data_IF_575262930811
#
_entry.id   IF_575262930811
#
_cell.length_a   1.000
_cell.length_b   1.000
_cell.length_c   1.000
_cell.angle_alpha   90.00
_cell.angle_beta   90.00
_cell.angle_gamma   90.00
#
_symmetry.space_group_name_H-M   'P 1'
#
loop_
_entity.id
_entity.type
_entity.pdbx_description
1 polymer ?
#
# COMPACT_ATOMS: atom_id res chain seq x y z
N UNK A 1 -12.51 7.60 -16.45
CA UNK A 1 -13.17 8.86 -16.06
C UNK A 1 -14.46 8.49 -15.59
N UNK A 2 -14.85 9.06 -14.06
CA UNK A 2 -16.07 9.45 -13.58
C UNK A 2 -16.75 10.73 -13.52
N UNK A 3 -18.16 10.12 -13.09
CA UNK A 3 -19.04 11.08 -13.38
C UNK A 3 -19.74 10.95 -12.06
N UNK A 4 -20.17 12.41 -12.00
CA UNK A 4 -21.27 12.71 -10.53
C UNK A 4 -22.76 12.95 -11.25
N UNK A 5 -23.28 12.58 -10.59
CA UNK A 5 -24.88 12.62 -11.18
C UNK A 5 -25.75 13.55 -10.00
N UNK A 6 -25.80 14.82 -10.58
CA UNK A 6 -26.56 15.97 -10.46
C UNK A 6 -27.76 16.32 -9.18
N UNK A 7 -28.32 14.53 -9.90
CA UNK A 7 -29.69 14.42 -9.32
C UNK A 7 -29.95 13.71 -7.43
N UNK A 8 -28.64 13.19 -7.34
CA UNK A 8 -28.00 12.51 -5.87
C UNK A 8 -26.97 12.59 -5.54
N UNK A 9 -26.00 13.24 -6.34
CA UNK A 9 -24.14 13.60 -5.92
C UNK A 9 -23.85 12.13 -6.18
N UNK A 10 -24.28 11.39 -6.43
CA UNK A 10 -24.02 9.76 -6.47
C UNK A 10 -22.55 10.22 -7.69
N UNK A 11 -20.89 9.43 -7.49
CA UNK A 11 -20.13 9.26 -8.26
C UNK A 11 -19.85 7.96 -9.07
N UNK A 12 -20.16 7.70 -10.32
CA UNK A 12 -20.13 6.37 -10.96
C UNK A 12 -19.18 6.96 -12.24
N UNK A 13 -19.04 5.64 -12.51
CA UNK A 13 -17.74 5.29 -14.02
C UNK A 13 -18.49 5.49 -15.07
N UNK A 14 -17.65 6.00 -15.94
CA UNK A 14 -18.25 6.12 -17.59
C UNK A 14 -18.90 4.92 -18.08
N UNK A 15 -18.36 3.81 -17.53
CA UNK A 15 -18.83 2.80 -18.23
C UNK A 15 -20.66 2.37 -17.64
N UNK A 16 -20.80 2.84 -16.33
CA UNK A 16 -22.13 2.37 -15.19
C UNK A 16 -23.06 3.56 -15.88
N UNK A 17 -22.62 4.81 -16.56
CA UNK A 17 -23.35 6.10 -16.80
C UNK A 17 -23.68 5.70 -18.33
N UNK A 18 -23.10 5.12 -19.07
CA UNK A 18 -23.42 4.80 -20.05
C UNK A 18 -24.02 3.01 -20.74
N UNK A 19 -24.19 2.77 -19.01
CA UNK A 19 -25.38 2.07 -18.96
C UNK A 19 -26.11 1.96 -18.68
N UNK A 20 -26.36 3.14 -18.25
CA UNK A 20 -27.85 3.47 -17.18
C UNK A 20 -28.28 4.80 -18.32
N UNK A 21 -27.79 4.53 -19.61
CA UNK A 21 -28.67 5.32 -20.65
C UNK A 21 -28.10 4.37 -21.90
N UNK A 22 -28.96 3.40 -22.25
CA UNK A 22 -28.33 2.38 -23.29
C UNK A 22 -29.20 2.96 -24.60
N UNK A 23 -30.61 3.56 -24.54
CA UNK A 23 -31.35 4.13 -25.73
C UNK A 23 -29.93 5.52 -26.25
N UNK A 24 -28.73 5.58 -25.76
CA UNK A 24 -28.67 7.15 -26.41
C UNK A 24 -26.74 6.39 -27.32
N UNK A 25 -26.62 6.72 -28.27
CA UNK A 25 -25.04 6.52 -28.97
C UNK A 25 -24.12 8.21 -28.78
N UNK A 26 -23.38 7.18 -27.78
CA UNK A 26 -22.13 8.81 -27.40
C UNK A 26 -20.86 8.35 -27.80
N UNK A 27 -20.39 9.07 -28.18
CA UNK A 27 -18.72 9.73 -28.80
C UNK A 27 -18.13 8.56 -27.64
N UNK A 28 -16.91 8.19 -28.37
CA UNK A 28 -15.71 7.59 -27.61
C UNK A 28 -15.19 8.17 -26.39
N UNK A 29 -15.50 9.62 -26.46
CA UNK A 29 -15.03 10.36 -25.20
C UNK A 29 -16.39 11.50 -25.02
N UNK A 30 -16.42 10.99 -23.53
CA UNK A 30 -17.87 12.37 -22.77
C UNK A 30 -17.00 13.76 -22.83
N UNK A 31 -17.50 14.95 -23.31
CA UNK A 31 -17.11 16.06 -22.70
C UNK A 31 -18.24 16.43 -21.59
N UNK A 32 -18.12 17.63 -20.67
CA UNK A 32 -18.87 18.47 -20.16
C UNK A 32 -20.22 18.95 -20.57
N UNK A 33 -20.16 18.85 -22.11
CA UNK A 33 -21.29 19.74 -22.18
C UNK A 33 -22.04 18.55 -22.73
N UNK A 34 -21.52 17.35 -23.54
CA UNK A 34 -22.77 16.05 -23.46
C UNK A 34 -22.97 15.72 -21.66
N UNK A 35 -22.52 15.68 -21.17
CA UNK A 35 -22.93 15.33 -19.41
C UNK A 35 -23.72 16.52 -18.85
N UNK A 36 -23.66 17.40 -19.36
CA UNK A 36 -24.71 18.90 -18.94
C UNK A 36 -26.26 18.57 -19.29
N UNK A 37 -26.32 17.84 -20.21
CA UNK A 37 -27.91 17.70 -21.47
C UNK A 37 -28.08 16.30 -20.13
N UNK A 38 -27.48 15.65 -19.69
CA UNK A 38 -27.71 14.60 -18.92
C UNK A 38 -27.62 14.78 -17.28
N UNK A 39 -27.73 15.91 -16.79
CA UNK A 39 -27.66 16.32 -15.68
C UNK A 39 -26.48 15.81 -15.12
N UNK A 40 -24.94 16.07 -15.21
CA UNK A 40 -24.17 15.02 -14.93
C UNK A 40 -22.86 15.90 -14.89
N UNK A 41 -21.82 15.82 -13.97
CA UNK A 41 -20.78 16.96 -14.27
C UNK A 41 -19.52 15.63 -14.45
N UNK A 42 -18.15 15.92 -14.96
CA UNK A 42 -17.22 14.95 -14.72
C UNK A 42 -16.27 15.49 -13.72
N UNK A 43 -15.92 14.07 -13.07
CA UNK A 43 -14.66 14.26 -11.95
C UNK A 43 -13.82 14.10 -12.01
N UNK A 44 -12.59 15.35 -11.65
CA UNK A 44 -11.24 15.40 -11.79
C UNK A 44 -10.30 14.89 -11.17
N UNK A 45 -9.45 14.41 -11.46
CA UNK A 45 -8.72 13.78 -10.48
C UNK A 45 -7.96 14.83 -9.78
N UNK A 46 -8.31 14.41 -8.51
CA UNK A 46 -7.67 15.89 -6.97
C UNK A 46 -5.98 15.39 -6.87
N UNK A 47 -5.35 16.77 -6.45
CA UNK A 47 -4.61 15.98 -5.67
C UNK A 47 -4.22 15.23 -4.27
N UNK A 48 -3.54 14.38 -4.23
CA UNK A 48 -3.23 13.52 -2.78
C UNK A 48 -2.10 14.69 -2.00
N UNK A 49 -2.65 14.33 -0.61
CA UNK A 49 -1.83 14.97 0.24
C UNK A 49 -0.54 14.39 0.53
N UNK A 50 0.54 14.67 0.50
CA UNK A 50 1.54 13.97 1.39
C UNK A 50 1.26 12.66 3.03
N UNK A 51 1.66 11.98 2.72
CA UNK A 51 1.39 11.36 4.27
C UNK A 51 2.93 10.68 4.45
N UNK A 52 2.92 10.60 5.79
CA UNK A 52 4.35 9.84 6.09
C UNK A 52 4.10 8.26 6.89
N UNK A 53 4.20 7.50 6.22
CA UNK A 53 4.62 6.07 6.48
C UNK A 53 5.14 5.69 7.90
N UNK A 54 4.83 4.81 8.37
CA UNK A 54 4.00 3.83 8.14
C UNK A 54 2.64 3.92 8.78
N UNK A 55 2.04 4.99 9.75
CA UNK A 55 1.48 5.37 10.29
C UNK A 55 0.50 6.39 9.78
N UNK A 56 0.53 7.14 8.74
CA UNK A 56 -0.36 7.57 7.99
C UNK A 56 -0.89 7.15 6.77
N UNK A 57 -1.59 7.20 6.18
CA UNK A 57 -2.34 7.17 4.95
C UNK A 57 -2.70 7.77 3.39
N UNK A 58 -2.66 8.46 2.65
CA UNK A 58 -3.82 8.85 2.28
C UNK A 58 -5.33 7.62 1.71
N UNK A 59 -6.14 8.10 1.31
CA UNK A 59 -7.29 7.73 1.40
C UNK A 59 -7.94 8.96 0.59
N UNK A 60 -8.83 8.13 -0.40
CA UNK A 60 -10.74 9.32 -0.85
C UNK A 60 -11.02 9.46 0.48
N UNK A 61 -11.52 10.13 0.20
CA UNK A 61 -12.32 11.26 0.90
C UNK A 61 -13.89 11.79 0.57
N UNK A 62 -14.28 11.22 -0.82
CA UNK A 62 -15.19 12.22 -1.72
C UNK A 62 -14.75 12.63 -2.57
N UNK A 63 -15.58 13.54 -2.61
CA UNK A 63 -15.44 14.68 -3.57
C UNK A 63 -15.44 16.11 -3.41
N UNK A 64 -14.81 16.84 -3.85
CA UNK A 64 -14.60 18.42 -3.60
C UNK A 64 -14.78 19.38 -4.45
N UNK A 65 -15.62 20.60 -4.56
CA UNK A 65 -15.47 21.96 -5.66
C UNK A 65 -14.46 22.39 -5.71
N UNK A 66 -13.86 23.17 -6.90
CA UNK A 66 -12.63 23.65 -6.42
C UNK A 66 -12.60 25.03 -7.00
N UNK A 67 -11.78 26.24 -6.83
CA UNK A 67 -12.69 27.83 -7.10
C UNK A 67 -12.71 27.93 -8.74
N UNK A 68 -12.67 26.37 -9.74
CA UNK A 68 -12.94 27.00 -10.83
C UNK A 68 -14.01 26.28 -11.27
N UNK A 69 -14.76 25.88 -10.10
CA UNK A 69 -16.32 25.10 -10.48
C UNK A 69 -16.69 23.70 -10.68
N UNK A 70 -15.73 23.17 -10.79
CA UNK A 70 -15.10 21.72 -10.96
C UNK A 70 -15.41 20.87 -10.26
N UNK A 71 -15.32 19.59 -9.99
CA UNK A 71 -15.64 18.43 -9.22
C UNK A 71 -14.35 17.73 -9.35
N UNK A 72 -13.36 17.97 -8.16
CA UNK A 72 -12.48 16.68 -8.04
C UNK A 72 -12.59 15.92 -6.80
N UNK A 73 -11.84 14.22 -7.27
CA UNK A 73 -11.36 13.39 -6.04
C UNK A 73 -10.69 14.11 -5.00
N UNK A 74 -11.09 13.57 -3.35
CA UNK A 74 -11.20 14.58 -2.39
C UNK A 74 -10.31 13.36 -1.96
N UNK A 75 -9.05 13.84 -1.47
CA UNK A 75 -8.07 13.00 -0.68
C UNK A 75 -7.72 13.45 0.66
N UNK A 76 -7.65 12.89 2.05
CA UNK A 76 -7.27 12.76 3.16
C UNK A 76 -5.90 12.04 3.69
N UNK A 77 -5.53 11.91 4.86
CA UNK A 77 -4.73 11.60 5.47
C UNK A 77 -5.35 11.28 6.80
N UNK A 78 -5.36 9.83 6.74
CA UNK A 78 -5.61 9.02 7.65
C UNK A 78 -4.14 8.50 8.53
N UNK A 79 -4.41 8.39 9.90
CA UNK A 79 -3.53 7.63 10.94
C UNK A 79 -3.92 6.33 11.70
N UNK A 80 -3.22 5.32 11.25
CA UNK A 80 -2.76 3.85 11.58
C UNK A 80 -2.92 4.06 13.27
N UNK A 81 -3.48 2.68 13.58
CA UNK A 81 -2.93 2.25 15.17
C UNK A 81 -1.57 2.21 15.20
N UNK A 82 -0.95 2.85 15.76
CA UNK A 82 0.62 2.40 15.69
C UNK A 82 0.93 1.06 16.53
N UNK A 83 0.16 0.85 17.97
CA UNK A 83 0.56 -0.72 18.04
C UNK A 83 0.04 -1.35 17.26
N UNK A 84 -1.17 -1.56 16.56
CA UNK A 84 -1.11 -2.66 15.56
C UNK A 84 -0.05 -2.38 14.14
N UNK A 85 0.27 -1.36 14.05
CA UNK A 85 1.31 -1.45 12.79
C UNK A 85 2.35 -2.07 13.33
N UNK A 86 3.14 -1.33 14.20
CA UNK A 86 4.34 -2.02 15.05
C UNK A 86 4.65 -3.69 15.46
N UNK A 87 3.33 -4.09 15.82
CA UNK A 87 2.81 -5.45 16.44
C UNK A 87 2.92 -6.35 14.57
N UNK A 88 2.24 -6.04 13.85
CA UNK A 88 2.20 -6.40 11.97
C UNK A 88 3.77 -6.42 11.77
N UNK A 89 4.03 -5.57 12.03
CA UNK A 89 5.67 -5.01 10.87
C UNK A 89 6.22 -5.92 12.32
N UNK A 90 6.67 -6.30 13.54
CA UNK A 90 7.34 -6.85 14.22
C UNK A 90 7.33 -8.45 13.94
N UNK A 91 6.08 -9.05 13.71
CA UNK A 91 5.61 -10.52 12.94
C UNK A 91 6.03 -10.94 11.82
N UNK A 92 6.40 -9.52 10.82
CA UNK A 92 6.88 -9.86 9.53
C UNK A 92 7.99 -9.92 9.88
N UNK A 93 9.08 -8.74 10.23
CA UNK A 93 10.73 -9.37 10.81
C UNK A 93 10.96 -10.64 11.48
N UNK A 94 10.25 -10.87 12.29
CA UNK A 94 10.67 -12.08 13.06
C UNK A 94 10.18 -13.66 12.08
N UNK A 95 9.08 -13.59 11.10
CA UNK A 95 8.93 -14.38 10.09
C UNK A 95 10.24 -14.32 8.80
N UNK A 96 10.53 -13.28 8.87
CA UNK A 96 11.95 -13.11 7.85
C UNK A 96 12.46 -13.77 8.64
N UNK A 97 13.16 -13.74 9.38
CA UNK A 97 14.42 -13.74 10.42
C UNK A 97 14.21 -15.13 10.57
N UNK A 98 13.19 -15.70 11.05
CA UNK A 98 13.17 -17.39 11.23
C UNK A 98 13.15 -17.89 9.89
N UNK A 99 12.40 -17.75 8.63
CA UNK A 99 13.15 -18.19 7.42
C UNK A 99 14.44 -18.07 6.98
N UNK A 100 15.19 -17.05 7.31
CA UNK A 100 16.85 -17.33 7.14
C UNK A 100 17.48 -17.82 8.18
N UNK A 101 17.01 -18.37 9.43
CA UNK A 101 17.56 -19.29 10.23
C UNK A 101 17.55 -20.45 9.64
N UNK A 102 16.21 -21.07 9.56
CA UNK A 102 15.77 -22.25 8.68
C UNK A 102 16.92 -22.39 7.96
N UNK A 103 16.72 -21.40 6.56
CA UNK A 103 17.63 -21.30 5.29
C UNK A 103 19.01 -21.71 5.63
N UNK A 104 19.50 -21.36 6.44
CA UNK A 104 20.81 -22.17 7.26
C UNK A 104 21.34 -23.09 8.17
N UNK A 105 20.21 -23.76 7.86
CA UNK A 105 20.18 -24.51 9.57
C UNK A 105 20.82 -26.17 9.13
N UNK A 106 20.88 -26.38 7.57
CA UNK A 106 21.98 -27.41 6.67
C UNK A 106 23.64 -27.12 7.36
N UNK A 107 23.70 -25.81 7.85
CA UNK A 107 25.27 -25.85 8.57
C UNK A 107 25.54 -26.31 9.48
N UNK A 108 24.50 -26.36 10.37
CA UNK A 108 24.49 -26.84 11.71
C UNK A 108 24.55 -28.63 11.39
N UNK A 109 23.35 -28.82 10.97
CA UNK A 109 23.76 -30.54 9.91
C UNK A 109 25.04 -30.66 9.46
N UNK A 110 25.38 -30.31 8.63
CA UNK A 110 26.77 -30.30 7.81
C UNK A 110 27.81 -30.64 8.99
N UNK A 111 27.64 -29.89 9.95
CA UNK A 111 29.12 -29.45 11.16
C UNK A 111 28.75 -31.12 12.37
N UNK A 112 27.74 -31.38 12.18
CA UNK A 112 27.12 -32.78 13.17
C UNK A 112 27.65 -33.60 12.15
N UNK A 113 27.08 -33.91 11.36
CA UNK A 113 27.56 -35.09 10.15
C UNK A 113 28.79 -35.03 9.49
N UNK A 114 29.85 -34.18 9.58
CA UNK A 114 30.98 -34.33 9.00
C UNK A 114 32.38 -34.09 10.09
N UNK A 115 32.01 -33.88 11.05
CA UNK A 115 32.40 -33.35 12.54
C UNK A 115 33.46 -32.20 12.26
N UNK A 116 32.83 -31.61 11.36
CA UNK A 116 33.99 -30.15 11.30
C UNK A 116 32.99 -29.10 11.84
N UNK A 117 33.86 -28.24 12.21
CA UNK A 117 33.13 -26.91 13.37
C UNK A 117 32.37 -25.80 12.54
N UNK A 118 31.35 -25.19 12.31
CA UNK A 118 30.80 -24.16 11.72
C UNK A 118 31.96 -23.27 11.89
N UNK A 119 32.01 -22.51 10.65
CA UNK A 119 33.11 -21.07 10.57
C UNK A 119 32.42 -20.22 11.28
N UNK A 120 33.22 -19.53 11.67
CA UNK A 120 32.84 -17.94 12.43
C UNK A 120 31.88 -17.07 12.01
N UNK A 121 32.11 -17.35 10.60
CA UNK A 121 31.25 -16.23 9.14
C UNK A 121 29.74 -16.86 9.78
N UNK A 122 29.30 -18.43 9.37
CA UNK A 122 28.59 -18.59 9.82
C UNK A 122 27.67 -18.94 11.01
N UNK A 123 28.61 -18.54 12.01
CA UNK A 123 27.85 -18.52 13.66
C UNK A 123 27.87 -17.06 13.94
N UNK A 124 28.26 -16.10 13.60
CA UNK A 124 28.69 -14.33 13.37
C UNK A 124 27.08 -14.22 12.22
N UNK A 125 26.43 -14.85 11.10
CA UNK A 125 25.46 -14.40 10.58
C UNK A 125 24.17 -14.60 11.03
N UNK A 126 24.53 -16.17 12.03
CA UNK A 126 22.92 -16.92 12.92
C UNK A 126 23.20 -16.02 13.78
N UNK A 127 24.09 -15.41 14.71
CA UNK A 127 23.77 -15.03 16.24
C UNK A 127 23.22 -13.48 15.32
N UNK A 128 23.59 -12.62 14.51
CA UNK A 128 23.31 -11.24 13.59
C UNK A 128 21.55 -11.40 13.62
N UNK A 129 21.41 -12.68 12.85
CA UNK A 129 19.79 -12.80 12.67
C UNK A 129 19.17 -12.94 14.06
N UNK A 130 19.54 -13.45 15.02
CA UNK A 130 18.93 -13.64 16.68
C UNK A 130 18.74 -12.24 17.30
N UNK A 131 19.34 -11.76 17.02
CA UNK A 131 19.76 -10.38 17.43
C UNK A 131 19.17 -9.31 17.16
N UNK A 132 17.96 -9.50 15.88
CA UNK A 132 17.46 -8.69 15.38
C UNK A 132 16.24 -7.88 15.75
N UNK A 133 15.68 -8.59 17.20
CA UNK A 133 14.62 -8.25 17.85
C UNK A 133 14.98 -6.91 18.63
N UNK A 134 16.21 -7.02 18.44
CA UNK A 134 17.18 -5.68 19.81
C UNK A 134 17.41 -4.61 18.69
N UNK A 135 18.20 -5.12 17.56
CA UNK A 135 18.30 -3.45 16.85
C UNK A 135 17.31 -2.42 16.76
N UNK A 136 18.27 -1.49 16.33
CA UNK A 136 17.87 -0.03 16.78
C UNK A 136 16.59 0.48 15.52
N UNK A 137 16.91 -0.67 14.41
CA UNK A 137 15.83 -0.34 13.29
C UNK A 137 14.92 -1.50 13.43
N UNK A 138 14.42 -1.92 14.47
CA UNK A 138 13.14 -3.13 14.62
C UNK A 138 12.34 -1.99 15.39
N UNK A 139 10.93 -2.66 14.51
CA UNK A 139 10.67 -3.84 13.45
C UNK A 139 10.47 -2.89 12.02
N UNK A 140 10.37 -1.82 11.85
CA UNK A 140 10.78 -0.92 10.67
C UNK A 140 11.89 -0.84 9.94
N UNK A 141 12.47 -0.74 9.83
CA UNK A 141 13.99 -0.30 9.33
C UNK A 141 15.12 -1.21 9.59
N UNK A 142 14.90 -3.08 9.49
CA UNK A 142 15.88 -3.63 10.26
C UNK A 142 16.63 -4.11 8.76
N UNK A 143 18.07 -3.70 9.68
CA UNK A 143 19.21 -4.33 8.33
C UNK A 143 19.70 -6.16 8.78
N UNK A 144 19.19 -5.96 7.20
CA UNK A 144 19.37 -7.43 7.30
C UNK A 144 21.34 -8.05 7.10
N UNK A 145 21.60 -9.36 7.98
CA UNK A 145 22.88 -9.66 7.70
C UNK A 145 22.91 -10.28 6.54
N UNK A 146 24.19 -10.47 5.57
CA UNK A 146 24.72 -11.42 4.54
C UNK A 146 25.01 -12.28 4.93
N UNK A 147 24.04 -12.96 4.40
CA UNK A 147 24.83 -15.25 4.39
C UNK A 147 26.32 -15.19 3.81
N UNK A 148 27.29 -15.91 4.66
CA UNK A 148 29.00 -16.09 3.99
C UNK A 148 28.76 -16.97 2.67
#
# INVERSE_FOLDING_TARGET
MEIRLRKNGNVITESEFRRQNPNTSFPLALSQEILNVFGADIVYEGSQPSATPPYQYVYRDGIEVKGDGNYYTKYSVGVGVTATIDASAATNARNTRDTKLKESDWVTLKSVDTGVGITTAWKTYRQNLRDIPTSSGFPHSVTWPTAP
#
